data_IF_401073410543
#
_entry.id   IF_401073410543
#
_cell.length_a   1.000
_cell.length_b   1.000
_cell.length_c   1.000
_cell.angle_alpha   90.00
_cell.angle_beta   90.00
_cell.angle_gamma   90.00
#
_symmetry.space_group_name_H-M   'P 1'
#
loop_
_entity.id
_entity.type
_entity.pdbx_description
1 polymer ?
#
# COMPACT_ATOMS: atom_id res chain seq x y z
N UNK A 1 7.43 -24.99 8.28
CA UNK A 1 7.01 -23.72 9.21
C UNK A 1 7.84 -23.60 10.41
N UNK A 2 7.92 -22.37 10.80
CA UNK A 2 9.08 -22.59 12.19
C UNK A 2 7.93 -22.93 13.32
N UNK A 3 8.65 -24.37 14.04
CA UNK A 3 8.05 -24.97 14.97
C UNK A 3 8.00 -24.21 16.42
N UNK A 4 9.14 -23.17 16.80
CA UNK A 4 9.47 -22.69 17.65
C UNK A 4 9.01 -21.33 18.23
N UNK A 5 8.40 -20.82 17.00
CA UNK A 5 7.80 -19.39 17.35
C UNK A 5 8.00 -18.55 15.66
N UNK A 6 7.29 -17.78 15.40
CA UNK A 6 7.37 -16.99 14.29
C UNK A 6 9.12 -16.54 13.58
N UNK A 7 9.22 -16.91 12.67
CA UNK A 7 10.40 -16.35 11.85
C UNK A 7 10.55 -15.30 12.37
N UNK A 8 12.41 -14.88 12.57
CA UNK A 8 12.55 -13.27 13.27
C UNK A 8 12.53 -12.16 11.73
N UNK A 9 11.61 -11.07 11.57
CA UNK A 9 12.17 -10.20 10.88
C UNK A 9 13.33 -9.73 10.44
N UNK A 10 13.34 -9.61 9.28
CA UNK A 10 14.50 -8.46 9.07
C UNK A 10 15.00 -7.12 8.91
N UNK A 11 15.62 -6.65 9.27
CA UNK A 11 15.66 -5.00 9.54
C UNK A 11 15.53 -4.75 8.34
N UNK A 12 14.75 -3.40 8.39
CA UNK A 12 14.66 -2.37 6.99
C UNK A 12 16.10 -2.05 7.01
N UNK A 13 16.38 -1.76 5.67
CA UNK A 13 17.26 -0.93 5.53
C UNK A 13 16.90 0.41 4.75
N UNK A 14 17.26 1.47 5.10
CA UNK A 14 17.01 2.74 4.10
C UNK A 14 17.61 2.64 2.75
N UNK A 15 16.88 3.16 1.95
CA UNK A 15 17.20 3.50 0.53
C UNK A 15 18.59 4.17 0.46
N UNK A 16 19.38 3.93 -0.37
CA UNK A 16 20.82 4.77 -0.45
C UNK A 16 20.73 6.09 -1.03
N UNK A 17 19.64 6.72 -2.17
CA UNK A 17 19.39 7.59 -2.57
C UNK A 17 18.09 8.26 -1.72
N UNK A 18 17.46 8.14 -1.35
CA UNK A 18 16.27 8.73 -0.85
C UNK A 18 16.30 8.92 0.80
N UNK A 19 17.30 7.86 1.43
CA UNK A 19 17.16 7.51 3.04
C UNK A 19 16.29 7.35 3.46
N UNK A 20 15.23 6.41 2.86
CA UNK A 20 13.64 6.57 3.59
C UNK A 20 13.83 5.14 3.43
N UNK A 21 12.91 4.11 4.01
CA UNK A 21 12.63 3.16 4.62
C UNK A 21 11.60 2.79 3.61
N UNK A 22 11.01 3.55 3.52
CA UNK A 22 9.47 3.46 2.59
C UNK A 22 9.49 3.64 1.19
N UNK A 23 10.96 4.13 0.73
CA UNK A 23 11.53 3.72 -0.60
C UNK A 23 11.75 2.36 -1.19
N UNK A 24 12.58 1.64 -0.11
CA UNK A 24 13.26 0.23 -0.11
C UNK A 24 12.15 -0.89 0.05
N UNK A 25 10.53 -0.26 0.92
CA UNK A 25 9.70 -1.42 0.97
C UNK A 25 8.86 -1.35 -0.53
N UNK A 26 8.56 0.06 -1.33
CA UNK A 26 8.31 0.02 -2.75
C UNK A 26 8.70 -0.27 -3.41
N UNK A 27 10.07 -0.14 -4.08
CA UNK A 27 11.21 -0.93 -4.80
C UNK A 27 10.72 -2.79 -4.48
N UNK A 28 10.66 -3.37 -3.34
CA UNK A 28 10.30 -4.68 -3.24
C UNK A 28 8.83 -4.83 -3.40
N UNK A 29 8.05 -3.85 -3.66
CA UNK A 29 6.46 -4.41 -4.29
C UNK A 29 6.36 -4.13 -5.57
N UNK A 30 7.58 -3.27 -6.09
CA UNK A 30 7.69 -3.23 -7.94
C UNK A 30 8.09 -4.43 -8.29
N UNK A 31 9.24 -4.96 -7.47
CA UNK A 31 10.06 -6.13 -7.97
C UNK A 31 9.21 -7.44 -8.19
N UNK A 32 9.76 -7.93 -9.65
CA UNK A 32 9.54 -9.07 -9.99
C UNK A 32 10.34 -9.62 -10.45
N UNK A 33 10.53 -11.05 -10.50
CA UNK A 33 11.60 -12.21 -10.87
C UNK A 33 12.81 -11.94 -10.28
N UNK A 34 13.23 -11.14 -9.40
CA UNK A 34 13.90 -11.06 -8.46
C UNK A 34 14.75 -9.58 -9.34
N UNK A 35 14.45 -9.16 -10.36
CA UNK A 35 15.16 -7.82 -11.08
C UNK A 35 15.06 -6.22 -10.37
N UNK A 36 15.68 -6.76 -9.53
CA UNK A 36 16.35 -5.37 -8.43
C UNK A 36 16.17 -4.27 -9.15
N UNK A 37 17.45 -3.82 -9.83
CA UNK A 37 17.85 -2.75 -11.07
C UNK A 37 17.13 -2.14 -11.54
N UNK A 38 15.44 -3.31 -12.27
CA UNK A 38 14.84 -2.42 -13.07
C UNK A 38 13.91 -1.91 -11.88
N UNK A 39 13.51 -2.83 -11.10
CA UNK A 39 12.43 -2.13 -9.78
C UNK A 39 12.80 -0.67 -9.37
N UNK A 40 14.51 -0.73 -8.70
CA UNK A 40 14.82 0.73 -8.45
C UNK A 40 14.75 1.51 -9.98
N UNK A 41 15.41 1.59 -10.88
CA UNK A 41 15.37 2.24 -11.76
C UNK A 41 13.33 2.81 -11.92
N UNK A 42 12.78 2.05 -12.28
CA UNK A 42 11.34 2.22 -12.08
C UNK A 42 10.92 3.07 -10.93
N UNK A 43 10.92 2.89 -9.59
CA UNK A 43 11.10 3.67 -8.63
C UNK A 43 11.82 5.27 -8.12
N UNK A 44 12.81 4.96 -8.90
CA UNK A 44 13.33 6.53 -8.81
C UNK A 44 13.27 7.67 -9.98
N UNK A 45 12.74 7.11 -11.42
CA UNK A 45 12.03 7.64 -12.21
C UNK A 45 10.78 8.12 -11.94
N UNK A 46 9.96 7.34 -11.34
CA UNK A 46 8.15 7.83 -10.95
C UNK A 46 8.65 8.77 -9.77
N UNK A 47 10.15 9.31 -8.64
CA UNK A 47 9.63 9.80 -7.96
C UNK A 47 10.75 10.99 -8.78
N UNK A 48 11.42 11.00 -9.34
CA UNK A 48 11.95 12.23 -9.93
C UNK A 48 11.01 13.01 -10.89
N UNK A 49 9.81 12.37 -11.49
CA UNK A 49 8.90 12.68 -12.03
C UNK A 49 8.20 13.47 -11.16
N UNK A 50 7.37 12.88 -10.18
CA UNK A 50 7.02 13.46 -8.90
C UNK A 50 7.49 14.94 -8.78
N UNK A 51 8.79 15.22 -8.09
CA UNK A 51 9.62 16.29 -8.15
C UNK A 51 9.74 17.34 -9.06
N UNK A 52 9.73 17.19 -10.14
CA UNK A 52 9.44 17.82 -11.59
C UNK A 52 8.02 18.34 -11.84
N UNK A 53 6.93 17.32 -11.17
CA UNK A 53 5.57 18.37 -11.15
C UNK A 53 5.34 18.80 -10.04
N UNK A 54 5.49 18.50 -9.11
CA UNK A 54 5.33 19.47 -7.85
C UNK A 54 6.27 20.10 -6.94
N UNK A 55 7.16 20.00 -7.46
CA UNK A 55 8.30 21.42 -7.04
C UNK A 55 8.41 20.15 -5.33
N UNK A 56 8.42 20.00 -4.96
CA UNK A 56 8.45 19.53 -3.65
C UNK A 56 9.06 18.23 -3.56
N UNK A 57 9.49 17.61 -2.20
CA UNK A 57 10.64 16.55 -2.13
C UNK A 57 9.28 15.52 -2.18
N UNK A 58 9.99 14.58 -3.04
CA UNK A 58 9.30 13.29 -3.66
C UNK A 58 8.84 12.24 -2.24
N UNK A 59 9.32 12.37 -1.42
CA UNK A 59 9.30 11.44 -0.48
C UNK A 59 8.51 11.62 0.34
N UNK A 60 8.25 12.90 0.59
CA UNK A 60 7.01 14.01 1.62
C UNK A 60 5.41 13.59 1.11
N UNK A 61 5.63 13.93 -0.65
CA UNK A 61 4.31 13.56 -1.87
C UNK A 61 4.21 11.93 -1.19
N UNK A 62 5.11 11.22 -1.37
CA UNK A 62 5.01 9.33 -1.05
C UNK A 62 4.13 9.56 0.20
N UNK A 63 4.88 9.75 0.99
CA UNK A 63 4.13 9.65 2.36
C UNK A 63 2.60 10.29 2.46
N UNK A 64 2.55 11.33 2.19
CA UNK A 64 1.12 12.04 2.04
C UNK A 64 0.25 10.88 1.47
N UNK A 65 0.44 10.29 -0.01
CA UNK A 65 -0.16 9.08 -0.77
C UNK A 65 -0.54 8.39 0.20
N UNK A 66 0.92 7.84 0.68
CA UNK A 66 0.82 6.75 1.47
C UNK A 66 -0.26 6.44 2.72
N UNK A 67 -0.43 7.96 3.63
CA UNK A 67 -1.11 8.00 4.39
C UNK A 67 -2.63 8.25 3.87
N UNK A 68 -2.85 8.66 2.83
CA UNK A 68 -4.17 8.95 2.37
C UNK A 68 -5.16 7.63 1.79
N UNK A 69 -4.26 6.49 1.71
CA UNK A 69 -4.28 5.13 0.81
C UNK A 69 -4.19 3.95 2.15
N UNK A 70 -3.53 4.42 3.32
CA UNK A 70 -3.68 3.20 4.30
C UNK A 70 -4.87 3.62 5.16
N UNK A 71 -5.49 1.84 4.56
CA UNK A 71 -6.86 1.70 5.65
C UNK A 71 -6.64 1.52 7.35
N UNK A 72 -7.15 1.88 7.89
CA UNK A 72 -7.73 1.54 9.46
C UNK A 72 -8.72 0.72 9.55
N UNK A 73 -9.26 0.28 8.63
CA UNK A 73 -10.27 -1.01 9.46
C UNK A 73 -10.32 -2.05 7.91
N UNK A 74 -10.53 -3.35 7.92
CA UNK A 74 -10.57 -4.15 7.32
C UNK A 74 -11.60 -5.07 7.68
N UNK A 75 -11.69 -5.85 6.55
CA UNK A 75 -13.31 -7.03 6.94
C UNK A 75 -12.65 -8.17 6.82
N UNK A 76 -12.47 -9.04 7.97
CA UNK A 76 -12.43 -10.57 8.16
C UNK A 76 -13.94 -11.53 7.89
N UNK A 77 -14.03 -12.37 7.21
CA UNK A 77 -14.51 -13.82 7.36
C UNK A 77 -14.57 -14.45 8.62
N UNK A 78 -15.33 -14.70 9.42
CA UNK A 78 -15.76 -15.35 10.37
C UNK A 78 -17.00 -16.69 10.22
N UNK A 79 -16.95 -17.34 10.81
CA UNK A 79 -17.76 -18.73 10.90
C UNK A 79 -18.16 -18.94 11.99
N UNK A 80 -19.84 -18.60 12.13
CA UNK A 80 -20.15 -19.06 13.37
C UNK A 80 -21.64 -19.78 13.48
N UNK A 81 -21.73 -20.40 13.91
CA UNK A 81 -22.89 -21.38 13.73
C UNK A 81 -23.18 -22.41 12.33
N UNK A 82 -22.61 -22.03 11.51
CA UNK A 82 -22.77 -22.82 9.92
C UNK A 82 -22.55 -21.30 9.23
N UNK A 83 -22.84 -20.16 9.61
CA UNK A 83 -22.90 -18.89 8.84
C UNK A 83 -21.82 -18.33 8.54
N UNK A 84 -21.27 -17.66 7.55
CA UNK A 84 -20.20 -16.62 7.45
C UNK A 84 -20.48 -15.49 7.56
N UNK A 85 -19.97 -14.60 8.58
CA UNK A 85 -19.81 -13.29 8.56
C UNK A 85 -18.79 -12.49 8.40
N UNK A 86 -19.01 -11.44 8.21
CA UNK A 86 -17.72 -10.54 7.58
C UNK A 86 -17.67 -9.54 8.50
N UNK A 87 -16.48 -9.65 9.27
CA UNK A 87 -16.62 -8.58 11.02
C UNK A 87 -15.29 -7.60 10.45
N UNK A 88 -15.95 -6.04 10.76
CA UNK A 88 -15.05 -5.28 10.77
C UNK A 88 -13.80 -5.44 12.11
N UNK A 89 -12.58 -5.55 11.68
CA UNK A 89 -11.33 -5.56 12.35
C UNK A 89 -10.26 -4.57 12.20
N UNK A 90 -9.64 -3.66 13.30
CA UNK A 90 -8.82 -2.93 13.02
C UNK A 90 -7.94 -3.17 12.73
N UNK A 91 -6.70 -3.06 11.64
CA UNK A 91 -5.82 -3.01 10.86
C UNK A 91 -4.04 -2.63 11.64
N UNK A 92 -3.42 -3.25 12.04
CA UNK A 92 -2.16 -3.41 12.52
C UNK A 92 -1.16 -2.09 11.79
N UNK A 93 -0.53 -1.42 12.33
CA UNK A 93 0.11 -0.18 11.33
C UNK A 93 1.03 -0.90 10.42
N UNK A 94 1.64 -1.99 10.92
CA UNK A 94 2.91 -2.81 10.10
C UNK A 94 1.57 -3.59 8.64
N UNK A 95 0.47 -3.55 9.13
CA UNK A 95 -0.70 -4.46 7.84
C UNK A 95 -1.16 -3.12 7.10
N UNK A 96 -1.63 -1.98 7.69
CA UNK A 96 -1.72 -0.94 7.05
C UNK A 96 -0.68 -0.61 6.23
N UNK A 97 0.26 -0.40 6.10
CA UNK A 97 1.24 -0.02 5.45
C UNK A 97 1.84 -0.88 4.11
N UNK A 98 1.60 -2.28 4.54
CA UNK A 98 1.58 -3.18 3.70
C UNK A 98 0.48 -3.70 2.24
N UNK A 99 -0.71 -3.44 3.50
CA UNK A 99 -1.63 -3.49 2.19
C UNK A 99 -1.96 -1.95 0.84
N UNK A 100 -1.06 -0.64 1.66
CA UNK A 100 -1.47 0.26 1.23
C UNK A 100 -0.05 0.42 -0.08
N UNK A 101 0.99 -0.13 0.05
CA UNK A 101 1.79 -0.57 -0.69
C UNK A 101 1.47 -0.96 -1.53
N UNK A 102 0.46 -2.49 -1.19
CA UNK A 102 -0.15 -3.23 -2.48
C UNK A 102 -0.56 -2.71 -3.23
N UNK A 103 -1.57 -1.85 -2.74
CA UNK A 103 -3.32 -1.56 -3.29
C UNK A 103 -1.99 -0.53 -4.89
N UNK A 104 -1.28 0.96 -4.40
CA UNK A 104 -0.51 1.71 -4.91
C UNK A 104 0.09 0.80 -6.26
N UNK A 105 0.92 -0.29 -5.52
CA UNK A 105 1.35 -0.71 -7.47
C UNK A 105 0.47 -1.84 -7.61
N UNK A 106 -0.17 -2.29 -7.58
CA UNK A 106 -1.43 -2.74 -8.07
C UNK A 106 -2.42 -2.06 -9.01
N UNK A 107 -2.94 -1.20 -8.78
CA UNK A 107 -3.38 -0.11 -9.35
C UNK A 107 -2.54 0.80 -10.36
N UNK A 108 -1.59 1.19 -10.19
CA UNK A 108 -0.93 1.36 -10.82
C UNK A 108 -0.39 1.03 -11.98
N UNK A 109 -0.28 -0.82 -11.92
CA UNK A 109 -0.21 -1.60 -13.19
C UNK A 109 -1.70 -1.40 -14.33
N UNK A 110 -2.58 -0.90 -13.72
CA UNK A 110 -3.80 -1.07 -14.23
C UNK A 110 -3.99 0.06 -15.01
N UNK A 111 -3.49 1.48 -14.92
CA UNK A 111 -3.46 2.82 -15.28
C UNK A 111 -2.77 2.56 -16.96
N UNK A 112 -3.59 3.44 -17.56
CA UNK A 112 -3.69 3.20 -19.27
C UNK A 112 -1.99 3.82 -19.60
N UNK A 113 -1.27 4.46 -19.12
CA UNK A 113 -0.02 5.70 -19.42
C UNK A 113 1.03 4.16 -19.95
N UNK A 114 1.94 4.12 -20.46
CA UNK A 114 2.76 3.76 -21.72
C UNK A 114 3.73 2.75 -20.91
N UNK A 115 4.34 3.26 -19.77
CA UNK A 115 5.74 2.89 -18.54
C UNK A 115 5.26 2.67 -17.27
N UNK A 116 5.66 1.72 -16.90
CA UNK A 116 5.32 1.96 -15.23
C UNK A 116 5.74 2.97 -14.09
N UNK A 117 6.71 3.22 -14.96
CA UNK A 117 7.61 4.87 -14.35
C UNK A 117 6.13 5.79 -14.31
N UNK A 118 5.79 5.99 -15.13
CA UNK A 118 4.55 7.02 -15.58
C UNK A 118 3.64 6.78 -14.86
N UNK A 119 3.34 4.97 -14.92
CA UNK A 119 2.01 4.71 -13.67
C UNK A 119 2.04 5.02 -12.25
N UNK A 120 3.16 4.56 -11.97
CA UNK A 120 3.82 4.77 -10.31
C UNK A 120 3.08 6.49 -10.04
N UNK A 121 4.14 6.93 -10.96
CA UNK A 121 4.14 8.51 -10.49
C UNK A 121 2.97 9.28 -10.25
N UNK A 122 1.85 9.22 -11.51
CA UNK A 122 0.65 9.52 -12.07
C UNK A 122 -0.10 9.16 -10.63
N UNK A 123 -0.05 7.57 -10.31
CA UNK A 123 -0.82 6.90 -9.13
C UNK A 123 -0.17 8.18 -7.77
N UNK A 124 0.87 8.24 -7.49
CA UNK A 124 1.36 8.64 -6.36
C UNK A 124 1.06 9.86 -5.98
N UNK A 125 0.79 10.80 -7.47
CA UNK A 125 0.01 12.14 -7.39
C UNK A 125 -1.10 12.15 -6.98
N UNK A 126 -2.11 11.38 -7.79
CA UNK A 126 -3.60 11.21 -7.60
C UNK A 126 -3.68 10.81 -6.16
N UNK A 127 -2.96 9.77 -5.67
CA UNK A 127 -2.79 9.83 -3.79
C UNK A 127 -2.75 10.56 -3.10
N UNK A 128 -1.90 11.23 -3.62
CA UNK A 128 -1.42 12.73 -2.68
C UNK A 128 -2.33 13.67 -2.44
N UNK A 129 -3.41 13.68 -3.45
CA UNK A 129 -4.24 14.75 -3.88
C UNK A 129 -5.70 14.04 -3.12
N UNK A 130 -5.84 12.51 -2.63
CA UNK A 130 -6.96 12.00 -2.44
C UNK A 130 -7.65 11.17 -3.62
N UNK A 131 -7.15 11.31 -4.49
CA UNK A 131 -7.84 10.96 -5.69
C UNK A 131 -7.57 9.14 -6.01
N UNK A 132 -7.51 8.75 -6.81
CA UNK A 132 -7.20 7.30 -7.47
C UNK A 132 -8.15 6.25 -6.82
N UNK A 133 -7.29 4.91 -8.02
CA UNK A 133 -8.20 3.86 -7.81
C UNK A 133 -7.66 3.33 -6.53
N UNK A 134 -6.41 3.47 -5.99
CA UNK A 134 -5.92 3.19 -4.63
C UNK A 134 -6.15 3.62 -3.37
N UNK A 135 -6.96 5.17 -3.38
CA UNK A 135 -7.78 5.93 -2.43
C UNK A 135 -9.07 4.91 -2.28
N UNK A 136 -9.68 4.95 -3.62
CA UNK A 136 -10.80 4.61 -3.70
C UNK A 136 -11.02 3.20 -3.03
N UNK A 137 -9.99 2.31 -2.97
CA UNK A 137 -10.35 0.93 -2.81
C UNK A 137 -10.00 0.89 -1.41
N UNK A 138 -9.49 2.16 -0.38
CA UNK A 138 -9.65 2.39 0.81
C UNK A 138 -10.63 2.41 1.06
N UNK A 139 -11.59 3.63 0.51
CA UNK A 139 -13.02 3.87 1.16
C UNK A 139 -14.04 2.87 0.80
N UNK A 140 -13.73 2.07 -0.29
CA UNK A 140 -14.59 0.83 -1.00
C UNK A 140 -14.80 -0.01 0.71
N UNK A 141 -13.44 -0.33 0.73
CA UNK A 141 -12.67 -1.24 2.33
C UNK A 141 -13.53 -0.60 3.69
N UNK A 142 -13.53 0.70 3.64
CA UNK A 142 -14.13 1.46 4.98
C UNK A 142 -15.73 1.29 4.94
N UNK A 143 -16.10 1.77 4.05
CA UNK A 143 -17.68 1.51 3.59
C UNK A 143 -18.15 0.19 3.72
N UNK A 144 -17.75 -1.31 3.20
CA UNK A 144 -17.74 -2.84 3.94
C UNK A 144 -17.76 -3.08 5.34
N UNK A 145 -16.68 -2.50 6.00
CA UNK A 145 -16.94 -2.20 6.86
C UNK A 145 -17.37 -1.73 7.77
N UNK A 146 -17.94 -0.65 7.29
CA UNK A 146 -19.11 0.15 8.18
C UNK A 146 -20.34 -0.40 8.41
N UNK A 147 -21.44 -1.11 6.52
CA UNK A 147 -21.94 -1.83 6.48
C UNK A 147 -21.79 -2.97 7.68
N UNK A 148 -21.01 -3.55 7.41
CA UNK A 148 -20.92 -5.08 8.69
C UNK A 148 -20.85 -4.65 10.02
N UNK A 149 -20.62 -3.01 10.56
CA UNK A 149 -20.58 -2.60 12.38
C UNK A 149 -21.27 -3.34 13.08
N UNK A 150 -22.31 -4.21 12.63
CA UNK A 150 -23.58 -4.63 13.40
C UNK A 150 -23.02 -6.07 13.66
N UNK A 151 -22.02 -6.99 12.71
CA UNK A 151 -21.35 -7.78 13.54
C UNK A 151 -20.07 -7.55 14.52
N UNK A 152 -19.62 -6.63 14.35
CA UNK A 152 -18.45 -6.19 15.43
C UNK A 152 -18.11 -6.66 16.43
N UNK A 153 -19.04 -7.23 17.24
CA UNK A 153 -19.34 -8.38 18.68
C UNK A 153 -18.93 -9.92 18.40
N UNK A 154 -18.86 -10.09 16.96
CA UNK A 154 -17.95 -11.28 16.42
C UNK A 154 -16.77 -11.04 16.59
N UNK A 155 -15.98 -10.17 17.20
CA UNK A 155 -14.70 -10.02 16.71
C UNK A 155 -13.92 -10.77 18.00
N UNK A 156 -12.83 -11.19 17.67
CA UNK A 156 -12.26 -12.03 19.04
C UNK A 156 -10.83 -11.36 19.18
#
# INVERSE_FOLDING_TARGET
MPRKGPAPKRPLVNDPVYGSALVTQLITKVLLDGKKSVAERIVYGALEGVEKKTGSDPVVTLKKAMDNIKPSLEVRSRRVGGATYQVPVEVRPGRSTALALRWLVGFSKQRREKTMTERLMNEILDASNGLGAAVKRREDTHKMAESNKAFAHYRW
#
